data_IF_349398249724
#
_entry.id   IF_349398249724
#
_cell.length_a   1.000
_cell.length_b   1.000
_cell.length_c   1.000
_cell.angle_alpha   90.00
_cell.angle_beta   90.00
_cell.angle_gamma   90.00
#
_symmetry.space_group_name_H-M   'P 1'
#
loop_
_entity.id
_entity.type
_entity.pdbx_description
1 polymer ?
#
# COMPACT_ATOMS: atom_id res chain seq x y z
N UNK A 1 24.25 11.19 6.84
CA UNK A 1 23.03 11.58 7.17
C UNK A 1 22.91 11.08 5.90
N UNK A 2 21.32 9.91 6.00
CA UNK A 2 20.79 9.68 5.10
C UNK A 2 19.89 10.23 4.14
N UNK A 3 18.87 9.30 2.82
CA UNK A 3 18.47 10.71 1.98
C UNK A 3 17.38 10.78 2.44
N UNK A 4 16.79 10.57 3.26
CA UNK A 4 15.38 10.96 4.42
C UNK A 4 15.73 11.98 4.55
N UNK A 5 17.12 12.00 5.75
CA UNK A 5 17.32 13.22 6.66
C UNK A 5 17.59 14.56 5.52
N UNK A 6 18.46 14.47 4.65
CA UNK A 6 18.72 15.59 3.95
C UNK A 6 17.39 15.77 2.72
N UNK A 7 15.82 15.14 2.49
CA UNK A 7 15.08 15.35 2.04
C UNK A 7 14.02 16.51 2.91
N UNK A 8 14.15 16.18 4.54
CA UNK A 8 13.79 16.71 5.53
C UNK A 8 14.19 17.96 6.06
N UNK A 9 15.56 17.99 5.63
CA UNK A 9 16.40 19.20 5.91
C UNK A 9 16.17 20.56 4.96
N UNK A 10 16.13 20.13 3.76
CA UNK A 10 15.70 20.58 2.51
C UNK A 10 14.68 21.00 2.03
N UNK A 11 13.78 20.03 2.54
CA UNK A 11 12.15 20.65 2.12
C UNK A 11 11.22 21.52 3.41
N UNK A 12 11.67 20.36 4.37
CA UNK A 12 11.41 20.75 5.71
C UNK A 12 12.29 21.30 6.70
N UNK A 13 13.12 22.74 6.86
CA UNK A 13 13.62 23.01 7.54
C UNK A 13 13.42 23.62 8.93
N UNK A 14 12.00 23.19 9.18
CA UNK A 14 11.46 23.94 10.44
C UNK A 14 11.33 22.67 11.10
N UNK A 15 11.52 21.57 10.66
CA UNK A 15 11.16 19.90 11.00
C UNK A 15 9.77 19.47 10.53
N UNK A 16 9.49 18.41 10.87
CA UNK A 16 7.99 17.79 10.30
C UNK A 16 7.61 17.00 11.91
N UNK A 17 6.29 17.43 11.91
CA UNK A 17 6.05 16.54 12.97
C UNK A 17 5.60 15.18 13.47
N UNK A 18 5.65 14.55 14.26
CA UNK A 18 5.06 13.13 14.21
C UNK A 18 4.14 12.95 14.39
N UNK A 19 2.77 12.24 13.70
CA UNK A 19 1.85 11.73 14.29
C UNK A 19 1.44 10.46 14.09
N UNK A 20 0.62 10.09 14.57
CA UNK A 20 -0.17 8.75 14.49
C UNK A 20 -0.49 8.55 13.26
N UNK A 21 -0.19 7.09 12.93
CA UNK A 21 -0.92 7.09 10.96
C UNK A 21 -2.15 6.86 11.13
N UNK A 22 -3.19 6.96 11.82
CA UNK A 22 -4.79 6.95 11.88
C UNK A 22 -4.91 8.29 12.33
N UNK A 23 -4.07 8.89 12.81
CA UNK A 23 -4.54 10.20 12.15
C UNK A 23 -4.49 11.33 10.85
N UNK A 24 -3.64 10.58 9.97
CA UNK A 24 -3.30 10.82 8.67
C UNK A 24 -3.63 10.63 7.46
N UNK A 25 -4.26 9.48 7.83
CA UNK A 25 -4.78 8.44 7.04
C UNK A 25 -6.16 7.56 7.36
N UNK A 26 -6.68 7.45 6.32
CA UNK A 26 -7.53 6.33 6.33
C UNK A 26 -7.55 4.54 6.34
N UNK A 27 -6.97 3.63 6.81
CA UNK A 27 -7.34 2.35 6.73
C UNK A 27 -8.60 1.95 5.93
N UNK A 28 -8.24 1.13 5.20
CA UNK A 28 -9.84 0.37 4.23
C UNK A 28 -9.71 -0.47 4.13
N UNK A 29 -8.70 -1.84 5.38
CA UNK A 29 -8.52 -2.96 4.89
C UNK A 29 -10.39 -3.76 5.75
N UNK A 30 -11.05 -3.10 6.00
CA UNK A 30 -12.39 -3.67 5.71
C UNK A 30 -13.43 -3.68 4.16
N UNK A 31 -12.51 -2.74 3.47
CA UNK A 31 -12.82 -3.40 1.54
C UNK A 31 -12.26 -4.39 0.80
N UNK A 32 -11.02 -4.92 1.50
CA UNK A 32 -10.15 -5.72 0.69
C UNK A 32 -10.97 -7.35 0.42
N UNK A 33 -10.96 -7.75 -0.20
CA UNK A 33 -11.49 -8.99 -0.95
C UNK A 33 -10.28 -10.39 -1.16
N UNK A 34 -10.28 -11.26 -0.77
CA UNK A 34 -9.35 -12.21 -1.27
C UNK A 34 -9.83 -13.32 -2.43
N UNK A 35 -9.47 -13.21 -3.97
CA UNK A 35 -9.51 -14.39 -4.50
C UNK A 35 -8.46 -14.92 -4.70
N UNK A 36 -8.65 -16.70 -4.94
CA UNK A 36 -7.98 -17.64 -4.72
C UNK A 36 -7.79 -17.16 -6.18
N UNK A 37 -6.47 -17.76 -6.54
CA UNK A 37 -5.42 -17.37 -7.99
C UNK A 37 -5.88 -18.44 -9.25
N UNK A 38 -6.68 -19.81 -8.54
CA UNK A 38 -7.20 -20.26 -9.90
C UNK A 38 -9.02 -19.47 -9.92
N UNK A 39 -9.14 -18.98 -9.35
CA UNK A 39 -10.63 -18.00 -9.23
C UNK A 39 -10.81 -16.65 -9.93
N UNK A 40 -9.48 -16.24 -10.08
CA UNK A 40 -9.06 -15.02 -10.61
C UNK A 40 -9.28 -14.86 -12.13
N UNK A 41 -10.42 -14.05 -12.92
CA UNK A 41 -10.53 -13.74 -14.28
C UNK A 41 -9.49 -13.14 -14.62
N UNK A 42 -8.73 -13.28 -15.89
CA UNK A 42 -7.89 -12.57 -16.27
C UNK A 42 -8.54 -10.97 -16.88
N UNK A 43 -7.60 -9.85 -16.66
CA UNK A 43 -8.02 -8.52 -16.83
C UNK A 43 -6.78 -7.76 -17.07
N UNK A 44 -7.49 -6.27 -16.96
CA UNK A 44 -6.35 -5.38 -16.76
C UNK A 44 -6.11 -4.43 -15.47
N UNK A 45 -6.91 -4.83 -14.58
CA UNK A 45 -6.61 -4.02 -13.09
C UNK A 45 -5.70 -5.02 -12.42
N UNK A 46 -4.71 -4.41 -11.69
CA UNK A 46 -3.83 -5.08 -10.74
C UNK A 46 -4.66 -5.75 -9.66
N UNK A 47 -3.88 -7.19 -9.19
CA UNK A 47 -4.46 -7.77 -7.77
C UNK A 47 -3.21 -7.89 -7.00
N UNK A 48 -3.31 -6.76 -5.91
CA UNK A 48 -2.44 -6.46 -4.99
C UNK A 48 -2.44 -7.57 -4.20
N UNK A 49 -1.02 -8.22 -3.18
CA UNK A 49 -0.90 -9.02 -2.29
C UNK A 49 0.14 -8.07 -1.75
N UNK A 50 0.95 -8.71 -0.29
CA UNK A 50 1.78 -8.47 0.75
C UNK A 50 3.00 -7.89 -0.45
N UNK A 51 4.00 -8.29 -0.82
CA UNK A 51 5.01 -8.42 -1.95
C UNK A 51 4.05 -7.62 -3.35
N UNK A 52 3.27 -6.59 -3.44
CA UNK A 52 2.68 -5.73 -4.62
C UNK A 52 2.05 -7.09 -5.47
N UNK A 53 1.73 -6.26 -7.10
CA UNK A 53 1.20 -6.91 -8.05
C UNK A 53 1.24 -8.44 -7.54
N UNK A 54 0.21 -9.47 -8.04
CA UNK A 54 0.29 -10.91 -7.94
C UNK A 54 -0.13 -11.54 -9.50
N UNK A 55 -1.32 -10.37 -9.94
CA UNK A 55 -1.89 -10.45 -11.10
C UNK A 55 -2.69 -9.36 -11.75
N UNK A 56 -3.02 -9.70 -13.13
CA UNK A 56 -4.50 -8.71 -13.09
C UNK A 56 -5.49 -9.43 -13.34
N UNK A 57 -6.45 -8.73 -13.13
CA UNK A 57 -7.95 -9.25 -13.26
C UNK A 57 -8.81 -8.28 -13.59
N UNK A 58 -10.30 -8.73 -14.21
CA UNK A 58 -10.97 -8.07 -15.01
C UNK A 58 -12.12 -7.27 -13.95
N UNK A 59 -11.88 -7.00 -12.99
CA UNK A 59 -12.26 -6.17 -12.15
C UNK A 59 -11.52 -5.44 -10.63
N UNK A 60 -11.72 -4.71 -10.64
CA UNK A 60 -11.55 -3.86 -8.97
C UNK A 60 -12.42 -3.44 -7.95
N UNK A 61 -11.75 -3.02 -6.57
CA UNK A 61 -12.73 -2.57 -5.13
C UNK A 61 -12.74 -1.31 -4.93
N UNK A 62 -10.88 -0.66 -5.21
CA UNK A 62 -10.38 0.44 -4.81
C UNK A 62 -10.51 1.18 -6.66
N UNK A 63 -10.71 2.57 -6.16
CA UNK A 63 -9.99 3.83 -7.26
C UNK A 63 -9.83 4.87 -6.65
N UNK A 64 -8.32 5.05 -6.83
CA UNK A 64 -7.65 6.33 -6.49
C UNK A 64 -6.02 6.44 -6.20
N UNK A 65 -5.33 7.16 -5.27
CA UNK A 65 -4.32 6.52 -4.57
C UNK A 65 -4.32 5.94 -3.27
N UNK A 66 -3.07 5.23 -2.93
CA UNK A 66 -3.20 4.27 -1.84
C UNK A 66 -1.65 4.22 -1.63
N UNK A 67 -1.43 3.77 -0.06
CA UNK A 67 0.06 3.25 -0.11
C UNK A 67 -0.67 2.00 0.61
N UNK A 68 0.15 0.94 -0.05
CA UNK A 68 -0.22 -0.99 0.47
C UNK A 68 1.28 -1.54 1.25
N UNK A 69 0.91 -1.47 2.64
CA UNK A 69 1.72 -2.06 3.25
C UNK A 69 1.80 -3.73 3.62
N UNK A 70 2.48 -4.46 3.46
CA UNK A 70 2.74 -5.86 3.67
C UNK A 70 1.91 -6.59 5.01
N UNK A 71 0.78 -7.06 5.20
CA UNK A 71 0.63 -7.38 6.30
C UNK A 71 1.12 -8.55 6.81
N UNK A 72 1.44 -9.90 6.28
CA UNK A 72 2.45 -10.92 6.25
C UNK A 72 4.10 -10.69 7.48
N UNK A 73 4.17 -11.39 7.85
CA UNK A 73 5.09 -10.40 8.70
C UNK A 73 6.48 -11.25 7.95
N UNK A 74 6.14 -12.74 7.34
CA UNK A 74 7.21 -13.35 6.40
C UNK A 74 7.63 -12.95 4.86
N UNK A 75 6.84 -11.54 4.75
CA UNK A 75 7.05 -10.72 3.61
C UNK A 75 7.11 -9.21 4.05
N UNK A 76 8.70 -9.52 4.06
CA UNK A 76 9.40 -8.41 4.67
C UNK A 76 10.80 -8.22 3.98
N UNK A 77 11.49 -6.75 3.81
CA UNK A 77 12.84 -6.37 3.10
C UNK A 77 13.61 -7.18 3.59
N UNK A 78 14.67 -7.11 3.00
CA UNK A 78 16.17 -7.52 3.13
C UNK A 78 16.82 -7.21 4.63
N UNK A 79 16.08 -5.64 5.07
CA UNK A 79 16.86 -4.87 6.17
C UNK A 79 15.51 -4.88 7.00
N UNK A 80 14.76 -6.13 7.07
CA UNK A 80 13.96 -5.93 7.67
C UNK A 80 12.67 -4.79 8.03
N UNK A 81 12.52 -4.15 7.03
CA UNK A 81 11.57 -3.42 6.69
C UNK A 81 10.50 -3.89 6.42
N UNK A 82 8.73 -3.48 6.46
CA UNK A 82 7.86 -3.82 5.39
C UNK A 82 8.08 -3.69 4.37
N UNK A 83 7.24 -4.81 3.58
CA UNK A 83 6.97 -4.37 1.97
C UNK A 83 6.16 -3.16 1.73
N UNK A 84 6.45 -1.50 0.98
CA UNK A 84 5.27 -0.99 0.96
C UNK A 84 5.06 -0.54 -0.76
N UNK A 85 4.36 -0.82 -1.30
CA UNK A 85 4.13 -0.47 -2.52
C UNK A 85 3.07 1.09 -3.01
N UNK A 86 3.57 2.35 -3.50
CA UNK A 86 2.63 2.98 -4.14
C UNK A 86 1.44 2.00 -5.14
N UNK A 87 0.15 2.41 -4.80
CA UNK A 87 -0.59 1.53 -6.37
C UNK A 87 -1.64 3.06 -6.54
N UNK A 88 -2.12 3.55 -7.77
CA UNK A 88 -2.80 4.39 -7.98
C UNK A 88 -3.53 4.29 -9.11
N UNK A 89 -5.27 4.34 -8.98
CA UNK A 89 -6.16 4.47 -10.23
C UNK A 89 -6.89 2.85 -9.93
N UNK A 90 -7.63 2.04 -10.51
CA UNK A 90 -8.62 1.22 -10.13
C UNK A 90 -7.85 -0.27 -10.21
N UNK A 91 -7.28 -0.50 -8.63
CA UNK A 91 -7.14 -1.23 -8.32
C UNK A 91 -7.99 -3.01 -7.02
N UNK A 92 -7.13 -4.19 -7.54
CA UNK A 92 -8.09 -4.85 -6.34
C UNK A 92 -6.86 -5.61 -5.45
N UNK A 93 -7.39 -5.32 -4.18
CA UNK A 93 -6.05 -5.91 -2.90
C UNK A 93 -7.12 -6.88 -2.01
N UNK A 94 -6.00 -7.77 -1.61
CA UNK A 94 -6.31 -9.41 -1.35
C UNK A 94 -6.50 -8.90 0.42
N UNK A 95 -6.50 -9.80 1.20
CA UNK A 95 -6.20 -9.87 2.87
C UNK A 95 -4.59 -9.93 3.13
N UNK A 96 -3.96 -9.60 2.39
CA UNK A 96 -2.28 -9.33 2.76
C UNK A 96 -1.45 -8.21 3.09
N UNK A 97 -2.16 -7.16 2.31
CA UNK A 97 -2.03 -5.98 2.24
C UNK A 97 -2.76 -5.28 3.01
N UNK A 98 -2.49 -4.12 4.42
CA UNK A 98 -3.14 -3.24 4.40
C UNK A 98 -3.28 -1.86 3.12
N UNK A 99 -4.42 -0.91 3.06
CA UNK A 99 -4.99 -0.36 2.33
C UNK A 99 -4.64 1.02 3.03
N UNK A 100 -3.69 1.91 2.71
CA UNK A 100 -3.68 3.04 3.46
C UNK A 100 -3.99 4.54 2.56
N UNK A 101 -5.15 5.22 2.46
CA UNK A 101 -5.54 6.36 1.91
C UNK A 101 -5.66 7.43 2.64
N UNK A 102 -4.62 8.75 1.56
CA UNK A 102 -4.65 10.34 2.65
C UNK A 102 -5.97 10.69 2.94
N UNK A 103 -6.01 10.60 4.51
CA UNK A 103 -7.11 11.83 4.87
C UNK A 103 -6.70 13.47 4.45
N UNK A 104 -7.83 13.82 3.63
CA UNK A 104 -8.28 15.30 3.46
C UNK A 104 -8.07 15.87 4.56
#
# INVERSE_FOLDING_TARGET
MNHIEKLLQTLAPKGVEFRKLGEVCEILDNRRIPIAKNKRNPGIYPYYGANGIQDYIDSYIFDGDFVLVGEDGSVINKDNTPVVNWASGKIWVNNHAHVLQTKN
#
